data_IF_825553214422
#
_entry.id   IF_825553214422
#
_cell.length_a   1.000
_cell.length_b   1.000
_cell.length_c   1.000
_cell.angle_alpha   90.00
_cell.angle_beta   90.00
_cell.angle_gamma   90.00
#
_symmetry.space_group_name_H-M   'P 1'
#
loop_
_entity.id
_entity.type
_entity.pdbx_description
1 polymer ?
#
# COMPACT_ATOMS: atom_id res chain seq x y z
N UNK A 1 7.48 -5.12 11.62
CA UNK A 1 6.31 -5.89 10.61
C UNK A 1 6.08 -5.40 9.66
N UNK A 2 6.07 -6.07 8.52
CA UNK A 2 5.56 -5.45 7.01
C UNK A 2 3.99 -5.27 7.27
N UNK A 3 4.30 -3.86 6.59
CA UNK A 3 2.53 -3.24 6.16
C UNK A 3 2.13 -2.99 4.81
N UNK A 4 0.96 -3.91 4.31
CA UNK A 4 0.71 -3.40 3.36
C UNK A 4 -0.93 -2.39 3.37
N UNK A 5 -0.49 -1.58 3.06
CA UNK A 5 -1.89 -0.70 2.99
C UNK A 5 -2.61 -0.52 1.17
N UNK A 6 -3.71 -1.03 1.76
CA UNK A 6 -4.22 -1.68 0.70
C UNK A 6 -6.14 -1.18 0.30
N UNK A 7 -6.65 -1.62 -0.47
CA UNK A 7 -7.87 -1.59 -0.73
C UNK A 7 -8.14 -3.38 -1.32
N UNK A 8 -9.47 -4.04 -0.83
CA UNK A 8 -9.78 -5.47 -1.65
C UNK A 8 -10.39 -5.12 -2.87
N UNK A 9 -10.65 -3.79 -3.19
CA UNK A 9 -11.21 -3.20 -4.96
C UNK A 9 -10.00 -2.95 -5.25
N UNK A 10 -8.87 -2.67 -4.88
CA UNK A 10 -7.57 -2.38 -5.90
C UNK A 10 -6.97 -2.99 -6.93
N UNK A 11 -7.10 -3.26 -8.00
CA UNK A 11 -6.73 -4.29 -8.90
C UNK A 11 -5.14 -4.36 -8.74
N UNK A 12 -4.33 -3.08 -8.11
CA UNK A 12 -3.05 -2.72 -8.42
C UNK A 12 -2.73 -3.74 -6.91
N UNK A 13 -3.07 -3.13 -6.00
CA UNK A 13 -3.06 -3.84 -4.10
C UNK A 13 -3.15 -5.75 -4.04
N UNK A 14 -4.11 -6.45 -4.91
CA UNK A 14 -4.45 -7.74 -5.25
C UNK A 14 -3.11 -8.69 -5.20
N UNK A 15 -2.41 -8.15 -6.42
CA UNK A 15 -1.20 -8.78 -6.62
C UNK A 15 0.09 -8.88 -5.97
N UNK A 16 0.39 -7.86 -5.02
CA UNK A 16 1.29 -7.37 -3.59
C UNK A 16 0.85 -8.32 -3.15
N UNK A 17 -0.40 -8.08 -1.91
CA UNK A 17 -1.13 -8.62 -1.29
C UNK A 17 -0.95 -10.57 -1.17
N UNK A 18 -1.49 -11.08 -3.01
CA UNK A 18 -1.01 -12.48 -3.17
C UNK A 18 0.33 -12.95 -3.24
N UNK A 19 1.07 -12.42 -3.48
CA UNK A 19 2.89 -12.57 -3.40
C UNK A 19 3.59 -12.86 -2.22
N UNK A 20 3.06 -11.32 -0.96
CA UNK A 20 3.15 -11.81 0.52
C UNK A 20 2.43 -13.09 0.68
N UNK A 21 1.29 -13.38 0.82
CA UNK A 21 0.97 -14.78 1.03
C UNK A 21 1.83 -15.80 0.68
N UNK A 22 2.14 -15.96 -0.77
CA UNK A 22 2.88 -17.30 -1.64
C UNK A 22 3.60 -16.98 -1.17
N UNK A 23 4.98 -15.92 -0.76
CA UNK A 23 6.42 -15.77 0.17
C UNK A 23 6.36 -16.34 1.44
N UNK A 24 4.65 -16.42 1.97
CA UNK A 24 5.29 -16.77 3.66
C UNK A 24 5.66 -15.54 4.61
N UNK A 25 5.34 -14.10 3.54
CA UNK A 25 5.54 -13.09 4.50
C UNK A 25 4.48 -13.08 5.92
N UNK A 26 5.62 -12.52 6.86
CA UNK A 26 4.68 -12.07 7.78
C UNK A 26 4.32 -10.40 7.61
N UNK A 27 3.15 -9.93 7.67
CA UNK A 27 2.96 -8.82 7.80
C UNK A 27 1.39 -8.20 7.68
N UNK A 28 1.14 -7.19 8.28
CA UNK A 28 -0.01 -6.29 9.24
C UNK A 28 -0.52 -6.19 7.71
N UNK A 29 -2.15 -6.21 7.20
CA UNK A 29 -2.89 -5.43 6.49
C UNK A 29 -3.44 -4.51 6.94
N UNK A 30 -3.14 -3.10 6.26
CA UNK A 30 -3.93 -1.92 6.53
C UNK A 30 -4.82 -1.43 5.74
N UNK A 31 -5.92 -1.78 5.94
CA UNK A 31 -7.27 -1.14 5.33
C UNK A 31 -7.20 0.24 4.97
N UNK A 32 -7.57 0.37 3.17
CA UNK A 32 -7.70 2.15 3.45
C UNK A 32 -9.59 2.05 2.84
N UNK A 33 -9.88 2.93 3.17
CA UNK A 33 -11.26 3.35 2.18
C UNK A 33 -11.00 3.96 1.02
N UNK A 34 -10.48 4.59 1.03
CA UNK A 34 -9.77 5.37 -0.47
C UNK A 34 -11.56 6.99 -0.56
N UNK A 35 -11.71 6.96 0.50
CA UNK A 35 -12.84 8.00 0.65
C UNK A 35 -12.80 9.11 1.09
N UNK A 36 -10.91 9.56 1.24
CA UNK A 36 -10.51 10.56 1.57
C UNK A 36 -9.46 10.09 3.22
N UNK A 37 -9.35 9.15 2.81
CA UNK A 37 -8.25 8.94 3.61
C UNK A 37 -6.47 9.05 3.37
N UNK A 38 -7.25 8.88 2.14
CA UNK A 38 -5.82 8.77 1.05
C UNK A 38 -5.04 10.10 0.57
N UNK A 39 -5.93 11.11 1.28
CA UNK A 39 -5.17 12.38 1.33
C UNK A 39 -4.82 13.24 2.75
N UNK A 40 -5.25 12.40 3.62
CA UNK A 40 -4.59 12.66 4.66
C UNK A 40 -3.63 12.87 5.05
N UNK A 41 -2.73 14.04 5.62
CA UNK A 41 -1.85 14.51 6.27
C UNK A 41 -0.80 13.18 6.52
N UNK A 42 -0.81 12.14 7.27
CA UNK A 42 -0.14 11.11 7.74
C UNK A 42 -0.49 10.25 6.87
N UNK A 43 -0.78 9.67 5.60
CA UNK A 43 -0.70 8.64 4.91
C UNK A 43 0.64 9.90 3.39
N UNK A 44 -0.29 10.77 3.35
CA UNK A 44 0.85 11.47 2.26
C UNK A 44 2.35 11.17 2.68
N UNK A 45 2.43 11.73 4.36
CA UNK A 45 3.95 11.12 4.71
C UNK A 45 4.58 9.90 3.95
N UNK A 46 3.88 8.99 3.94
CA UNK A 46 4.13 7.62 3.66
C UNK A 46 4.26 7.33 1.90
N UNK A 47 3.18 7.63 1.62
CA UNK A 47 2.85 7.89 -0.18
C UNK A 47 2.65 8.88 -0.37
N UNK A 48 3.30 10.03 -1.10
CA UNK A 48 3.16 11.41 -1.82
C UNK A 48 1.52 11.42 -2.95
N UNK A 49 2.15 9.94 -3.41
CA UNK A 49 1.32 10.20 -4.86
C UNK A 49 -0.46 9.44 -4.70
N UNK A 50 -0.75 9.46 -2.91
CA UNK A 50 -2.09 9.43 -2.40
C UNK A 50 -2.71 7.62 -2.76
N UNK A 51 -1.81 7.08 -3.57
CA UNK A 51 -2.21 5.89 -3.95
C UNK A 51 -2.17 4.77 -3.30
N UNK A 52 -2.71 2.95 -3.75
CA UNK A 52 -2.41 1.92 -3.16
C UNK A 52 -1.95 1.06 -3.98
N UNK A 53 -1.36 0.24 -3.91
CA UNK A 53 -0.72 -0.27 -2.93
C UNK A 53 0.52 0.21 -2.19
N UNK A 54 0.66 0.32 -0.86
CA UNK A 54 1.88 0.85 0.14
C UNK A 54 2.62 -0.32 0.53
N UNK A 55 4.18 -0.42 0.55
CA UNK A 55 4.29 -1.51 1.40
C UNK A 55 5.64 -0.61 2.14
N UNK A 56 5.05 -1.24 3.47
CA UNK A 56 6.22 -0.34 4.77
C UNK A 56 7.10 -1.37 5.52
N UNK A 57 8.32 -1.30 5.29
CA UNK A 57 9.10 -2.35 6.17
C UNK A 57 9.98 -1.34 6.92
N UNK A 58 9.70 -1.07 8.03
CA UNK A 58 10.39 -0.06 9.25
C UNK A 58 10.65 1.10 8.70
N UNK A 59 11.51 2.02 8.50
CA UNK A 59 12.25 3.26 7.57
C UNK A 59 12.85 2.71 6.05
N UNK A 60 11.66 1.72 5.26
CA UNK A 60 11.84 1.57 4.01
C UNK A 60 10.47 1.57 3.63
N UNK A 61 9.98 2.22 2.32
CA UNK A 61 8.98 2.49 1.83
C UNK A 61 8.86 2.29 -0.03
N UNK A 62 8.16 1.10 -0.43
CA UNK A 62 7.69 0.70 -1.27
C UNK A 62 6.40 1.40 -2.13
N UNK A 63 6.65 2.23 -2.57
CA UNK A 63 5.30 2.59 -3.90
C UNK A 63 5.67 2.69 -5.23
N UNK A 64 4.56 2.31 -5.57
CA UNK A 64 4.89 2.38 -7.06
C UNK A 64 4.07 3.79 -7.62
N UNK A 65 4.93 4.44 -9.18
CA UNK A 65 4.52 5.48 -9.54
C UNK A 65 4.38 5.07 -11.22
N UNK A 66 3.17 5.17 -11.47
CA UNK A 66 2.53 5.19 -12.63
C UNK A 66 2.91 6.29 -13.35
N UNK A 67 4.37 6.61 -14.12
CA UNK A 67 4.40 7.43 -15.10
C UNK A 67 3.40 8.13 -16.03
N UNK A 68 2.33 8.43 -15.74
CA UNK A 68 0.95 8.93 -17.09
C UNK A 68 1.74 9.45 -18.56
N UNK A 69 1.91 8.53 -18.87
CA UNK A 69 2.60 8.60 -20.34
C UNK A 69 1.44 9.81 -21.70
#
# INVERSE_FOLDING_TARGET
MLKLYYTSLSIYSRPVWITLIEKGCDFELVSMKLDGDQVQPDFLAISPFNHVPVLVDKNFTVIEYERNS
#
